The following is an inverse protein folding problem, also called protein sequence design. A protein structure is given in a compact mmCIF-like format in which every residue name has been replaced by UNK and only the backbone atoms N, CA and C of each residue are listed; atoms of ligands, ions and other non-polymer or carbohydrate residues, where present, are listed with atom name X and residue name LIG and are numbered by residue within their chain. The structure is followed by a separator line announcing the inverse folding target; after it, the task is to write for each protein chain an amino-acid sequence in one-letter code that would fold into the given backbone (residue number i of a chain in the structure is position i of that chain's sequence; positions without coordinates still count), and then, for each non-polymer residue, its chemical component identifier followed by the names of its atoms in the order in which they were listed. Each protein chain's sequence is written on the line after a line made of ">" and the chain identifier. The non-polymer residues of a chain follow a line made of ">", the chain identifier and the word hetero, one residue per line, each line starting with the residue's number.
data_IF_690257950146
#
_entry.id   IF_690257950146
#
_cell.length_a   1.000
_cell.length_b   1.000
_cell.length_c   1.000
_cell.angle_alpha   90.00
_cell.angle_beta   90.00
_cell.angle_gamma   90.00
#
_symmetry.space_group_name_H-M   'P 1'
#
loop_
_entity.id
_entity.type
_entity.pdbx_description
1 polymer ?
#
# COMPACT_ATOMS: atom_id res chain seq x y z
N UNK A 1 113.59 20.29 -49.97
CA UNK A 1 114.01 20.09 -48.97
C UNK A 1 113.70 19.49 -47.62
N UNK A 2 112.37 18.81 -47.56
CA UNK A 2 112.10 17.58 -47.09
C UNK A 2 111.44 18.21 -45.74
N UNK A 3 110.02 17.79 -45.42
CA UNK A 3 110.01 16.74 -44.99
C UNK A 3 109.85 15.74 -44.00
N UNK A 4 109.30 15.58 -42.95
CA UNK A 4 109.46 14.88 -41.85
C UNK A 4 107.78 14.17 -41.24
N UNK A 5 107.53 13.39 -41.19
CA UNK A 5 105.96 12.91 -40.94
C UNK A 5 106.00 12.37 -39.68
N UNK A 6 105.01 12.10 -38.91
CA UNK A 6 104.52 11.01 -38.07
C UNK A 6 105.01 11.43 -36.16
N UNK A 7 103.54 11.88 -35.75
CA UNK A 7 102.63 10.81 -35.25
C UNK A 7 101.88 11.47 -34.47
N UNK A 8 100.62 11.68 -34.59
CA UNK A 8 99.00 11.94 -33.87
C UNK A 8 99.04 10.86 -32.94
N UNK A 9 99.19 11.34 -31.32
CA UNK A 9 99.01 10.47 -30.34
C UNK A 9 97.64 10.47 -30.20
N UNK A 10 97.22 9.59 -30.18
CA UNK A 10 95.31 8.97 -29.85
C UNK A 10 94.97 8.90 -28.43
N UNK A 11 94.86 9.91 -27.45
CA UNK A 11 94.45 9.59 -26.30
C UNK A 11 94.23 11.23 -25.92
N UNK A 12 92.17 10.98 -26.12
CA UNK A 12 91.52 11.81 -25.20
C UNK A 12 90.22 11.99 -25.42
N UNK A 13 89.63 10.76 -26.42
CA UNK A 13 88.44 10.80 -26.46
C UNK A 13 87.80 9.74 -25.65
N UNK A 14 88.21 8.87 -24.64
CA UNK A 14 87.77 7.97 -23.85
C UNK A 14 87.60 9.02 -22.48
N UNK A 15 88.33 10.10 -22.31
CA UNK A 15 87.63 10.76 -20.79
C UNK A 15 86.34 11.26 -21.23
N UNK A 16 86.04 12.30 -22.40
CA UNK A 16 85.03 12.70 -23.61
C UNK A 16 83.79 11.71 -23.33
N UNK A 17 83.95 10.10 -24.24
CA UNK A 17 83.24 9.24 -23.99
C UNK A 17 82.65 9.17 -22.39
N UNK A 18 83.28 9.18 -21.34
CA UNK A 18 83.06 8.68 -19.66
C UNK A 18 81.69 9.62 -19.87
N UNK A 19 82.31 11.27 -19.90
CA UNK A 19 81.69 12.21 -19.56
C UNK A 19 80.35 12.41 -20.24
N UNK A 20 80.15 12.11 -21.45
CA UNK A 20 79.30 11.67 -22.36
C UNK A 20 78.00 10.62 -22.15
N UNK A 21 78.58 9.47 -21.85
CA UNK A 21 77.63 8.28 -21.22
C UNK A 21 77.42 8.90 -19.47
N UNK A 22 77.85 9.60 -18.88
CA UNK A 22 77.58 10.49 -17.58
C UNK A 22 76.37 11.25 -18.05
N UNK A 23 76.54 11.81 -18.53
CA UNK A 23 75.38 13.22 -19.52
C UNK A 23 74.51 12.59 -20.24
N UNK A 24 74.15 11.32 -20.70
CA UNK A 24 73.44 10.54 -21.44
C UNK A 24 72.34 9.35 -20.52
N UNK A 25 73.55 9.03 -19.15
CA UNK A 25 72.28 8.13 -18.46
C UNK A 25 71.59 9.15 -17.01
N UNK A 26 71.95 10.45 -16.96
CA UNK A 26 71.47 11.41 -16.43
C UNK A 26 70.21 12.34 -17.21
N UNK A 27 70.60 11.80 -19.04
CA UNK A 27 69.70 12.42 -19.47
C UNK A 27 68.16 11.59 -19.33
N UNK A 28 68.60 9.96 -19.47
CA UNK A 28 67.67 9.32 -19.08
C UNK A 28 67.23 9.39 -18.51
N UNK A 29 68.02 9.40 -16.73
CA UNK A 29 67.36 9.85 -15.52
C UNK A 29 66.30 10.58 -15.69
N UNK A 30 66.68 11.84 -16.21
CA UNK A 30 66.06 13.14 -16.53
C UNK A 30 64.66 12.80 -17.44
N UNK A 31 64.79 11.98 -18.60
CA UNK A 31 63.29 11.45 -19.23
C UNK A 31 62.36 10.54 -18.31
N UNK A 32 63.01 9.43 -17.32
CA UNK A 32 62.68 8.53 -16.64
C UNK A 32 62.04 9.74 -15.81
N UNK A 33 62.14 10.65 -15.20
CA UNK A 33 61.58 11.66 -13.83
C UNK A 33 60.50 12.26 -14.68
N UNK A 34 60.71 12.83 -16.08
CA UNK A 34 59.70 13.89 -16.49
C UNK A 34 58.78 12.24 -17.27
N UNK A 35 59.13 11.75 -17.49
CA UNK A 35 57.75 10.43 -17.50
C UNK A 35 57.19 9.86 -16.81
N UNK A 36 57.51 9.62 -15.78
CA UNK A 36 56.88 9.81 -14.12
C UNK A 36 56.15 10.77 -13.82
N UNK A 37 56.96 12.21 -13.79
CA UNK A 37 55.98 13.20 -13.73
C UNK A 37 54.79 13.36 -14.29
N UNK A 38 54.87 13.12 -15.73
CA UNK A 38 53.30 13.03 -16.87
C UNK A 38 52.68 11.91 -16.22
N UNK A 39 53.63 10.73 -15.78
CA UNK A 39 52.45 9.74 -15.58
C UNK A 39 51.14 10.02 -14.37
N UNK A 40 51.89 10.67 -13.01
CA UNK A 40 51.94 11.15 -12.25
C UNK A 40 50.82 12.48 -12.38
N UNK A 41 51.09 13.06 -13.51
CA UNK A 41 49.85 14.06 -13.59
C UNK A 41 48.88 13.79 -14.18
N UNK A 42 48.85 12.75 -15.22
CA UNK A 42 47.42 11.52 -15.61
C UNK A 42 47.16 11.38 -14.54
N UNK A 43 47.36 10.45 -13.75
CA UNK A 43 46.85 9.73 -12.56
C UNK A 43 46.03 11.19 -11.33
N UNK A 44 46.95 11.99 -11.32
CA UNK A 44 46.34 13.24 -10.69
C UNK A 44 44.96 14.00 -11.58
N UNK A 45 44.62 14.00 -13.14
CA UNK A 45 43.80 14.10 -13.11
C UNK A 45 42.99 13.40 -13.46
N UNK A 46 42.97 11.64 -13.72
CA UNK A 46 42.28 11.04 -13.61
C UNK A 46 41.60 10.41 -12.57
N UNK A 47 42.17 11.02 -11.53
CA UNK A 47 41.63 11.07 -9.59
C UNK A 47 41.20 12.02 -9.68
N UNK A 48 41.23 13.13 -10.03
CA UNK A 48 40.23 14.89 -10.46
C UNK A 48 39.32 14.06 -11.10
N UNK A 49 38.88 13.76 -12.05
CA UNK A 49 37.97 13.17 -13.37
C UNK A 49 36.98 12.13 -12.23
N UNK A 50 37.46 11.05 -11.48
CA UNK A 50 36.84 10.26 -10.87
C UNK A 50 36.23 11.28 -9.63
N UNK A 51 36.90 11.85 -8.74
CA UNK A 51 36.43 12.62 -7.66
C UNK A 51 35.28 13.70 -8.21
N UNK A 52 35.43 14.08 -9.63
CA UNK A 52 34.80 15.33 -9.54
C UNK A 52 32.97 14.27 -10.29
N UNK A 53 33.04 13.18 -10.54
CA UNK A 53 31.82 12.29 -10.85
C UNK A 53 31.30 11.52 -10.03
N UNK A 54 32.26 11.29 -8.98
CA UNK A 54 31.61 10.43 -6.94
C UNK A 54 30.78 11.97 -6.67
N UNK A 55 31.06 13.13 -6.64
CA UNK A 55 31.26 14.41 -6.45
C UNK A 55 29.22 14.59 -7.07
N UNK A 56 29.46 14.72 -8.31
CA UNK A 56 28.24 14.76 -9.17
C UNK A 56 27.27 14.04 -9.05
N UNK A 57 27.68 12.56 -8.77
CA UNK A 57 26.59 11.32 -8.25
C UNK A 57 26.18 11.73 -7.02
N UNK A 58 26.81 11.99 -6.11
CA UNK A 58 26.18 12.41 -4.61
C UNK A 58 25.21 13.22 -4.70
N UNK A 59 25.74 14.40 -5.33
CA UNK A 59 24.86 15.71 -5.59
C UNK A 59 23.46 15.44 -5.97
N UNK A 60 23.50 14.40 -7.22
CA UNK A 60 22.68 13.92 -8.12
C UNK A 60 21.34 13.10 -6.89
N UNK A 61 22.25 12.17 -5.77
CA UNK A 61 21.34 11.28 -5.14
C UNK A 61 20.69 12.39 -3.68
N UNK A 62 21.61 13.16 -3.63
CA UNK A 62 20.94 14.56 -2.53
C UNK A 62 19.94 15.27 -2.90
N UNK A 63 19.72 15.66 -4.56
CA UNK A 63 18.80 16.35 -5.57
C UNK A 63 17.48 14.99 -5.89
N UNK A 64 17.76 13.85 -5.27
CA UNK A 64 16.48 13.06 -5.57
C UNK A 64 15.56 13.32 -4.32
N UNK A 65 14.51 13.31 -4.96
CA UNK A 65 13.23 12.90 -3.54
C UNK A 65 13.42 11.80 -2.67
N UNK A 66 13.10 12.10 -1.79
CA UNK A 66 13.48 11.08 -0.84
C UNK A 66 12.47 9.08 -0.63
N UNK A 67 11.34 9.47 -1.91
CA UNK A 67 10.96 8.54 -2.26
C UNK A 67 10.84 7.95 -3.77
N UNK A 68 12.57 8.54 -4.36
CA UNK A 68 12.64 8.31 -5.57
C UNK A 68 12.74 6.34 -6.01
N UNK A 69 13.25 6.11 -4.99
CA UNK A 69 13.69 4.54 -5.10
C UNK A 69 12.15 3.73 -5.29
N UNK A 70 11.56 4.55 -4.07
CA UNK A 70 9.98 3.57 -4.64
C UNK A 70 8.90 4.08 -5.84
N UNK A 71 9.35 5.45 -6.29
CA UNK A 71 8.80 5.70 -7.10
C UNK A 71 9.50 4.72 -8.36
N UNK A 72 10.75 4.50 -8.43
CA UNK A 72 11.63 3.66 -9.46
C UNK A 72 10.98 2.02 -9.32
N UNK A 73 11.04 1.70 -8.32
CA UNK A 73 10.24 0.17 -7.79
C UNK A 73 8.87 -0.16 -8.87
N UNK A 74 8.03 0.83 -8.46
CA UNK A 74 6.65 1.27 -9.01
C UNK A 74 6.88 1.05 -10.63
N UNK A 75 7.89 2.45 -11.22
CA UNK A 75 7.87 2.36 -12.70
C UNK A 75 8.15 1.08 -12.75
N UNK A 76 9.17 -0.17 -12.41
CA UNK A 76 9.69 -0.83 -12.87
C UNK A 76 8.91 -2.18 -12.79
N UNK A 77 7.91 -2.42 -11.84
CA UNK A 77 6.49 -3.04 -11.69
C UNK A 77 5.50 -2.60 -12.64
N UNK A 78 5.03 -1.47 -12.97
CA UNK A 78 4.36 -0.80 -14.23
C UNK A 78 4.70 -1.69 -15.13
N UNK A 79 5.89 -1.51 -15.34
CA UNK A 79 6.99 -2.20 -16.66
C UNK A 79 6.55 -3.49 -16.87
N UNK A 80 7.21 -3.99 -15.94
CA UNK A 80 6.92 -5.50 -15.83
C UNK A 80 5.29 -6.13 -15.95
N UNK A 81 4.22 -5.11 -15.36
CA UNK A 81 2.88 -5.95 -15.34
C UNK A 81 2.28 -5.54 -16.69
N UNK A 82 2.70 -4.41 -17.72
CA UNK A 82 2.23 -4.24 -18.97
C UNK A 82 3.17 -4.93 -19.93
N UNK A 83 4.68 -5.81 -20.04
CA UNK A 83 4.93 -6.67 -20.39
C UNK A 83 4.68 -8.30 -20.33
N UNK A 84 4.04 -8.56 -18.70
CA UNK A 84 3.38 -9.70 -19.21
C UNK A 84 2.07 -9.42 -19.52
N UNK A 85 1.33 -8.30 -19.36
CA UNK A 85 -0.06 -8.01 -20.18
C UNK A 85 -0.02 -8.28 -21.67
N UNK A 86 1.10 -7.77 -22.42
CA UNK A 86 1.34 -7.93 -23.85
C UNK A 86 1.43 -9.68 -24.21
N UNK A 87 2.71 -10.46 -23.32
CA UNK A 87 3.11 -11.55 -23.58
C UNK A 87 1.64 -12.03 -23.54
N UNK A 88 1.01 -12.33 -22.57
CA UNK A 88 -0.43 -12.92 -22.17
C UNK A 88 -1.53 -12.39 -23.23
N UNK A 89 -1.55 -11.12 -23.95
CA UNK A 89 -2.03 -10.88 -24.64
C UNK A 89 -1.81 -11.53 -26.08
N UNK A 90 -0.58 -11.92 -26.38
CA UNK A 90 -0.20 -12.25 -27.88
C UNK A 90 -0.13 -14.09 -27.26
N UNK A 91 -0.19 -14.89 -26.65
CA UNK A 91 -0.73 -16.18 -26.39
C UNK A 91 -2.32 -16.19 -26.20
N UNK A 92 -2.91 -15.05 -26.53
CA UNK A 92 -4.37 -14.88 -26.28
C UNK A 92 -5.25 -15.39 -24.80
N UNK A 93 -4.02 -15.18 -24.19
CA UNK A 93 -5.09 -15.50 -22.47
C UNK A 93 -4.94 -14.10 -21.88
N UNK A 94 -6.03 -14.12 -21.11
CA UNK A 94 -6.51 -13.50 -20.14
C UNK A 94 -5.51 -13.05 -18.99
N UNK A 95 -4.97 -11.99 -18.97
CA UNK A 95 -3.89 -11.39 -17.94
C UNK A 95 -4.29 -11.31 -16.62
N UNK A 96 -5.48 -11.70 -16.47
CA UNK A 96 -6.20 -11.33 -14.59
C UNK A 96 -6.28 -12.89 -14.72
N UNK A 97 -6.52 -14.06 -15.33
CA UNK A 97 -6.89 -15.19 -15.06
C UNK A 97 -5.38 -15.94 -14.76
N UNK A 98 -4.25 -15.00 -15.73
CA UNK A 98 -2.80 -16.39 -15.29
C UNK A 98 -2.27 -15.67 -14.11
N UNK A 99 -2.53 -14.19 -14.03
CA UNK A 99 -2.33 -13.63 -12.62
C UNK A 99 -2.54 -14.41 -11.24
N UNK A 100 -4.31 -14.53 -11.10
CA UNK A 100 -5.16 -15.24 -10.40
C UNK A 100 -3.98 -16.63 -9.87
N UNK A 101 -3.64 -17.24 -10.93
CA UNK A 101 -3.22 -18.68 -11.10
C UNK A 101 -1.62 -18.68 -10.21
N UNK A 102 -0.68 -17.55 -10.60
CA UNK A 102 0.30 -17.13 -9.77
C UNK A 102 0.48 -16.81 -8.41
N UNK A 103 -0.90 -16.50 -7.98
CA UNK A 103 -0.64 -16.22 -6.53
C UNK A 103 -0.62 -17.45 -5.99
N UNK A 104 0.48 -17.42 -4.93
CA UNK A 104 0.94 -18.70 -3.91
C UNK A 104 -0.09 -18.89 -2.73
N UNK A 105 -0.32 -20.65 -2.83
CA UNK A 105 -1.76 -20.74 -1.41
C UNK A 105 -1.35 -19.89 -0.58
N UNK A 106 -0.07 -19.50 0.11
CA UNK A 106 0.08 -18.93 1.23
C UNK A 106 -0.06 -17.31 1.10
N UNK A 107 -0.08 -16.63 -0.09
CA UNK A 107 -0.46 -15.45 -0.25
C UNK A 107 -2.32 -15.28 -0.28
N UNK A 108 -2.73 -16.41 -1.02
CA UNK A 108 -3.94 -16.84 -0.53
C UNK A 108 -4.99 -16.47 0.38
N UNK A 109 -4.20 -17.65 1.34
CA UNK A 109 -4.65 -17.35 2.44
C UNK A 109 -4.33 -16.57 3.39
N UNK A 110 -3.63 -15.54 3.21
CA UNK A 110 -3.32 -14.33 3.68
C UNK A 110 -4.20 -13.50 3.57
N UNK A 111 -4.53 -13.05 2.27
CA UNK A 111 -5.59 -12.55 1.51
C UNK A 111 -7.12 -12.70 2.44
N UNK A 112 -7.53 -13.73 2.05
CA UNK A 112 -8.45 -14.66 2.86
C UNK A 112 -9.25 -14.43 4.00
N UNK A 113 -8.05 -14.47 4.97
CA UNK A 113 -8.15 -14.04 6.31
C UNK A 113 -8.36 -12.32 6.64
N UNK A 114 -7.65 -11.48 5.63
CA UNK A 114 -7.76 -10.42 5.62
C UNK A 114 -9.16 -9.95 5.43
N UNK A 115 -9.56 -11.05 4.09
CA UNK A 115 -11.14 -10.21 4.03
C UNK A 115 -12.46 -9.74 4.86
N UNK A 116 -13.27 -9.10 4.90
CA UNK A 116 -14.45 -8.86 5.70
C UNK A 116 -14.92 -10.25 5.84
N UNK A 117 -15.19 -10.38 6.96
CA UNK A 117 -15.95 -11.38 8.15
C UNK A 117 -17.56 -11.29 7.70
N UNK A 118 -17.63 -11.74 7.10
CA UNK A 118 -19.55 -12.50 6.70
C UNK A 118 -19.80 -11.95 8.13
N UNK A 119 -20.88 -11.41 8.18
CA UNK A 119 -22.13 -10.98 9.38
C UNK A 119 -23.57 -11.07 8.73
N UNK A 120 -24.07 -12.29 7.98
CA UNK A 120 -25.50 -11.83 7.42
C UNK A 120 -25.79 -11.95 8.44
N UNK A 121 -27.36 -11.23 7.72
CA UNK A 121 -28.95 -11.27 9.20
C UNK A 121 -29.08 -12.70 8.65
N UNK A 122 -29.44 -13.45 9.67
CA UNK A 122 -30.00 -14.60 9.47
C UNK A 122 -31.72 -14.66 9.49
N UNK A 123 -32.39 -13.74 9.75
CA UNK A 123 -33.09 -13.47 9.86
C UNK A 123 -34.12 -13.26 10.82
N UNK A 124 -35.34 -12.64 11.24
CA UNK A 124 -35.60 -12.30 12.46
C UNK A 124 -36.12 -13.76 13.65
N UNK A 125 -35.30 -13.74 14.78
CA UNK A 125 -35.51 -14.80 15.56
C UNK A 125 -35.82 -14.44 16.79
N UNK A 126 -35.57 -13.31 17.67
CA UNK A 126 -36.11 -12.68 19.09
C UNK A 126 -35.38 -11.11 18.94
N UNK A 127 -36.28 -10.80 19.80
CA UNK A 127 -36.20 -9.01 20.34
C UNK A 127 -34.65 -9.43 21.10
N UNK A 128 -34.19 -9.82 21.85
CA UNK A 128 -33.01 -10.33 23.01
C UNK A 128 -32.13 -10.73 21.79
N UNK A 129 -32.52 -11.53 20.52
CA UNK A 129 -30.79 -11.84 19.89
C UNK A 129 -30.64 -10.54 18.81
N UNK A 130 -31.62 -9.98 18.17
CA UNK A 130 -31.56 -8.85 17.75
C UNK A 130 -30.97 -7.65 18.18
N UNK A 131 -31.20 -7.33 19.53
CA UNK A 131 -30.55 -6.17 20.58
C UNK A 131 -29.16 -6.76 20.44
N UNK A 132 -29.01 -8.12 20.74
CA UNK A 132 -27.18 -8.63 20.77
C UNK A 132 -26.66 -8.28 19.56
N UNK A 133 -26.91 -8.56 18.43
CA UNK A 133 -26.42 -8.20 17.23
C UNK A 133 -26.31 -6.79 16.70
N UNK A 134 -27.10 -6.24 17.23
CA UNK A 134 -27.10 -4.64 17.37
C UNK A 134 -25.67 -4.58 18.49
N UNK A 135 -25.72 -4.63 19.18
CA UNK A 135 -24.90 -4.47 20.58
C UNK A 135 -23.14 -4.68 20.01
N UNK A 136 -23.46 -6.33 19.26
CA UNK A 136 -21.78 -6.47 18.82
C UNK A 136 -21.62 -5.49 17.81
N UNK A 137 -22.51 -5.24 17.01
CA UNK A 137 -22.22 -3.88 15.83
C UNK A 137 -21.67 -2.56 16.42
N UNK A 138 -22.75 -2.31 17.46
CA UNK A 138 -22.23 -0.79 18.06
C UNK A 138 -21.03 -0.73 18.93
N UNK A 139 -20.63 -1.92 19.31
CA UNK A 139 -19.02 -2.48 20.33
C UNK A 139 -17.91 -2.21 19.69
N UNK A 140 -18.60 -2.87 18.08
CA UNK A 140 -17.18 -2.80 17.13
C UNK A 140 -16.70 -1.59 16.29
N UNK A 141 -17.81 -0.71 15.93
CA UNK A 141 -17.62 0.19 15.50
C UNK A 141 -16.89 1.77 16.60
N UNK A 142 -17.60 1.63 17.89
CA UNK A 142 -16.92 2.26 18.76
C UNK A 142 -15.46 2.28 18.52
N UNK A 143 -14.83 3.67 18.83
CA UNK A 143 -13.29 3.97 18.95
C UNK A 143 -13.51 4.13 20.90
N UNK A 144 -12.61 3.46 21.63
CA UNK A 144 -12.23 3.93 23.15
C UNK A 144 -11.17 4.76 22.90
N UNK A 145 -11.41 5.73 23.97
CA UNK A 145 -10.78 7.26 24.44
C UNK A 145 -9.62 6.74 24.89
N UNK A 146 -8.43 6.52 24.70
CA UNK A 146 -7.59 5.59 25.85
C UNK A 146 -7.04 6.89 26.49
N UNK A 147 -6.65 8.28 25.96
CA UNK A 147 -6.28 9.61 26.79
C UNK A 147 -7.05 9.75 27.72
N UNK A 148 -8.20 9.66 27.69
CA UNK A 148 -9.01 10.44 28.77
C UNK A 148 -9.01 8.77 29.57
N UNK A 149 -9.72 7.82 29.05
CA UNK A 149 -9.60 6.62 30.44
C UNK A 149 -8.45 6.39 31.30
N UNK A 150 -7.04 6.58 30.47
CA UNK A 150 -5.72 6.54 31.12
C UNK A 150 -5.62 8.14 32.58
N UNK A 151 -6.02 8.89 31.97
CA UNK A 151 -6.34 10.14 32.94
C UNK A 151 -7.13 10.18 33.92
N UNK A 152 -8.52 9.31 33.96
CA UNK A 152 -9.31 9.22 34.64
C UNK A 152 -9.37 7.68 35.57
N UNK A 153 -8.13 6.84 34.95
CA UNK A 153 -7.51 5.85 35.83
C UNK A 153 -7.01 6.05 36.98
N UNK A 154 -5.87 7.06 36.61
CA UNK A 154 -4.41 7.05 37.47
C UNK A 154 -5.56 8.03 38.45
N UNK A 155 -6.43 8.96 38.11
CA UNK A 155 -7.29 9.75 39.12
C UNK A 155 -7.88 9.35 40.24
N UNK A 156 -9.07 8.32 39.65
CA UNK A 156 -9.74 7.03 40.57
C UNK A 156 -8.64 6.13 41.22
N UNK A 157 -7.85 5.50 41.00
CA UNK A 157 -6.51 4.40 41.36
C UNK A 157 -7.34 3.27 41.09
N UNK A 158 -7.53 2.63 42.70
CA UNK A 158 -8.11 1.23 42.95
C UNK A 158 -9.64 1.40 42.84
N UNK A 159 -10.05 2.37 42.97
CA UNK A 159 -11.94 2.44 42.96
C UNK A 159 -12.21 3.14 41.53
N UNK A 160 -11.36 3.06 40.46
CA UNK A 160 -11.85 3.19 39.12
C UNK A 160 -12.42 1.61 38.37
N UNK A 161 -12.13 0.08 39.32
CA UNK A 161 -12.72 -0.79 39.39
C UNK A 161 -13.47 -0.83 40.40
N UNK A 162 -14.52 -0.22 40.18
CA UNK A 162 -15.29 -0.45 41.81
C UNK A 162 -16.40 -2.22 41.76
N UNK A 163 -16.93 -2.47 42.58
CA UNK A 163 -17.66 -3.36 42.90
C UNK A 163 -19.19 -2.89 43.10
N UNK A 164 -19.77 -4.02 43.13
CA UNK A 164 -21.30 -3.65 43.40
C UNK A 164 -21.71 -2.71 44.29
N UNK A 165 -21.10 -1.76 45.32
CA UNK A 165 -21.09 -1.74 46.23
C UNK A 165 -20.48 0.06 46.50
N UNK A 166 -19.62 0.13 46.01
CA UNK A 166 -18.89 1.37 45.74
C UNK A 166 -19.83 2.56 45.05
N UNK A 167 -18.59 3.75 45.77
CA UNK A 167 -20.05 5.04 45.61
C UNK A 167 -19.78 5.67 44.93
N UNK A 168 -19.03 5.21 43.52
CA UNK A 168 -18.98 6.14 42.51
C UNK A 168 -20.37 6.60 41.79
N UNK A 169 -21.40 5.72 41.69
CA UNK A 169 -22.54 5.49 41.33
C UNK A 169 -23.43 6.92 41.12
N UNK A 170 -23.81 7.42 40.06
CA UNK A 170 -24.46 8.58 40.59
C UNK A 170 -23.72 10.07 40.91
N UNK A 171 -21.94 10.23 40.37
CA UNK A 171 -21.29 11.41 41.01
C UNK A 171 -20.52 11.53 39.76
N UNK A 172 -20.75 11.00 38.13
CA UNK A 172 -20.34 11.26 37.44
C UNK A 172 -20.88 12.37 36.07
N UNK A 173 -19.47 13.27 36.34
CA UNK A 173 -20.23 14.62 35.28
C UNK A 173 -19.97 14.24 34.05
N UNK A 174 -20.13 14.03 33.12
CA UNK A 174 -19.52 13.61 31.63
C UNK A 174 -19.31 15.32 31.18
N UNK A 175 -18.36 15.66 30.09
CA UNK A 175 -18.24 16.64 29.31
C UNK A 175 -18.81 16.54 28.38
N UNK A 176 -19.68 17.86 27.81
CA UNK A 176 -19.82 17.81 26.88
C UNK A 176 -19.50 17.57 25.38
N UNK A 177 -18.00 17.16 25.01
CA UNK A 177 -17.80 16.01 24.18
C UNK A 177 -18.50 14.64 24.03
N UNK A 178 -18.29 14.48 25.49
CA UNK A 178 -18.58 12.60 25.56
C UNK A 178 -20.01 12.60 25.23
N UNK A 179 -21.22 13.58 25.78
CA UNK A 179 -22.40 13.87 25.14
C UNK A 179 -22.72 13.77 23.79
N UNK A 180 -22.37 14.64 23.29
CA UNK A 180 -22.39 14.78 22.15
C UNK A 180 -21.83 13.60 21.43
N UNK A 181 -20.76 13.06 21.81
CA UNK A 181 -19.99 11.83 20.78
C UNK A 181 -21.35 10.70 21.19
N UNK A 182 -22.19 10.19 22.27
CA UNK A 182 -23.09 9.51 23.10
C UNK A 182 -24.28 9.64 21.67
N UNK A 183 -24.89 11.09 21.52
CA UNK A 183 -26.13 11.89 21.03
C UNK A 183 -26.12 10.95 19.62
N UNK A 184 -24.21 11.71 18.71
CA UNK A 184 -24.39 11.71 17.64
C UNK A 184 -24.68 9.57 16.94
N UNK A 185 -23.91 9.12 18.28
CA UNK A 185 -24.20 7.16 17.74
C UNK A 185 -25.72 7.21 17.96
N UNK A 186 -26.66 7.58 18.74
CA UNK A 186 -27.23 7.46 19.12
C UNK A 186 -28.68 8.05 17.93
N UNK A 187 -28.13 8.97 17.11
CA UNK A 187 -28.63 9.56 16.05
C UNK A 187 -28.07 8.36 14.75
N UNK A 188 -26.66 8.13 14.52
CA UNK A 188 -26.97 6.71 13.51
C UNK A 188 -27.67 5.59 13.91
N UNK A 189 -27.98 5.45 15.20
CA UNK A 189 -28.20 3.90 15.45
C UNK A 189 -29.64 4.17 15.13
N UNK A 190 -30.51 5.45 15.26
CA UNK A 190 -31.76 5.68 14.84
C UNK A 190 -31.96 5.47 13.68
N UNK A 191 -31.28 6.32 13.16
CA UNK A 191 -31.20 6.09 11.34
C UNK A 191 -31.16 4.80 10.96
N UNK A 192 -30.36 4.23 11.19
CA UNK A 192 -30.23 2.82 10.64
C UNK A 192 -31.25 1.56 10.92
N UNK A 193 -31.74 1.90 12.37
CA UNK A 193 -33.32 1.03 12.92
C UNK A 193 -34.23 1.86 12.06
N UNK A 194 -34.34 2.92 11.46
CA UNK A 194 -35.24 3.44 10.75
C UNK A 194 -35.42 2.98 9.27
N UNK A 195 -34.41 2.02 8.57
CA UNK A 195 -34.09 1.54 7.46
C UNK A 195 -34.43 -0.28 7.91
N UNK A 196 -34.81 -0.44 8.77
CA UNK A 196 -34.77 -1.76 9.00
C UNK A 196 -35.84 -2.22 8.28
N UNK A 197 -37.24 -1.66 8.27
CA UNK A 197 -37.88 -2.26 6.86
C UNK A 197 -37.61 -1.45 5.45
N UNK A 198 -36.80 -1.91 5.08
CA UNK A 198 -36.22 -1.59 3.43
C UNK A 198 -37.70 -1.42 2.59
N UNK A 199 -37.44 0.11 1.87
CA UNK A 199 -38.69 0.27 0.74
C UNK A 199 -38.39 -1.11 -0.06
N UNK A 200 -39.19 -1.53 -0.54
CA UNK A 200 -39.57 -1.99 -2.17
C UNK A 200 -39.70 -1.68 -2.88
N UNK A 201 -39.01 -1.33 -4.33
CA UNK A 201 -39.46 -0.28 -5.43
C UNK A 201 -40.79 -0.88 -5.87
N UNK A 202 -41.78 0.35 -5.97
CA UNK A 202 -42.97 0.39 -6.27
C UNK A 202 -42.70 0.52 -8.28
N UNK A 203 -43.14 -1.31 -8.52
CA UNK A 203 -43.82 -0.99 -10.15
C UNK A 203 -45.25 -0.81 -10.24
N UNK A 204 -45.39 0.33 -11.15
CA UNK A 204 -46.40 1.01 -11.59
C UNK A 204 -47.15 -0.04 -12.63
N UNK A 205 -45.97 -0.53 -13.70
CA UNK A 205 -46.48 -1.53 -14.42
C UNK A 205 -46.38 -2.82 -14.18
N UNK A 206 -47.05 -3.53 -12.84
CA UNK A 206 -47.26 -4.56 -12.03
C UNK A 206 -48.69 -4.53 -12.10
N UNK A 207 -49.46 -6.05 -11.95
CA UNK A 207 -50.52 -6.24 -12.32
C UNK A 207 -51.34 -5.92 -10.47
N UNK A 208 -52.26 -4.54 -10.68
CA UNK A 208 -52.42 -4.34 -9.54
C UNK A 208 -53.78 -5.11 -9.14
N UNK A 209 -53.81 -5.97 -8.03
CA UNK A 209 -54.83 -6.56 -7.35
C UNK A 209 -55.05 -6.26 -6.27
N UNK A 210 -55.43 -4.65 -6.09
CA UNK A 210 -56.11 -3.96 -4.66
C UNK A 210 -56.43 -2.15 -5.50
N UNK A 211 -57.51 -1.78 -4.15
CA UNK A 211 -58.46 -0.49 -4.19
C UNK A 211 -57.30 0.48 -3.83
N UNK A 212 -56.99 -0.12 -2.80
CA UNK A 212 -56.40 1.23 -1.81
C UNK A 212 -54.93 0.75 -1.58
N UNK A 213 -53.94 1.50 -1.21
CA UNK A 213 -52.41 1.24 -0.37
C UNK A 213 -52.84 0.26 1.04
N UNK A 214 -53.39 0.51 1.81
CA UNK A 214 -53.77 -0.39 2.77
C UNK A 214 -54.06 -1.81 2.33
N UNK A 215 -55.05 -2.09 1.25
CA UNK A 215 -55.07 -3.34 0.23
C UNK A 215 -54.42 -4.17 -0.09
N UNK A 216 -53.20 -2.89 -0.98
CA UNK A 216 -52.17 -3.17 -1.48
C UNK A 216 -50.81 -3.84 -0.18
N UNK A 217 -50.73 -3.56 0.98
CA UNK A 217 -50.48 -4.04 2.05
C UNK A 217 -51.01 -5.26 2.85
N UNK A 218 -51.92 -5.33 2.47
CA UNK A 218 -52.67 -6.67 3.01
C UNK A 218 -52.56 -7.79 1.56
N UNK A 219 -52.91 -7.52 0.14
CA UNK A 219 -52.15 -8.32 -0.58
C UNK A 219 -50.79 -8.93 -0.34
N UNK A 220 -50.13 -8.07 -0.31
CA UNK A 220 -48.51 -8.25 0.27
C UNK A 220 -48.22 -9.57 1.51
N UNK A 221 -49.35 -8.70 2.07
CA UNK A 221 -49.45 -10.22 3.70
C UNK A 221 -49.65 -11.27 3.10
N UNK A 222 -51.17 -11.19 2.35
CA UNK A 222 -51.83 -12.30 1.88
C UNK A 222 -50.49 -13.17 1.17
N UNK A 223 -50.00 -12.83 0.23
CA UNK A 223 -49.26 -13.36 -0.81
C UNK A 223 -47.72 -13.79 -0.18
N UNK A 224 -47.34 -13.02 1.05
CA UNK A 224 -46.28 -13.95 1.50
C UNK A 224 -46.64 -14.99 2.79
N UNK A 225 -47.79 -15.27 2.81
CA UNK A 225 -48.27 -16.32 4.06
C UNK A 225 -48.84 -17.78 2.97
N UNK A 226 -49.91 -17.45 2.42
CA UNK A 226 -50.47 -17.74 1.21
C UNK A 226 -50.21 -18.09 -0.37
N UNK A 227 -49.17 -17.50 -0.74
CA UNK A 227 -48.43 -17.69 -2.05
C UNK A 227 -47.84 -18.92 -2.15
N UNK A 228 -47.06 -19.47 -1.68
CA UNK A 228 -46.76 -21.22 -0.97
C UNK A 228 -47.97 -21.89 -1.75
N UNK A 229 -48.82 -21.38 -1.10
CA UNK A 229 -50.27 -22.88 -1.73
C UNK A 229 -51.09 -22.23 -2.40
N UNK A 230 -51.13 -21.20 -3.12
CA UNK A 230 -51.94 -20.58 -4.14
C UNK A 230 -50.99 -20.31 -5.27
N UNK A 231 -50.09 -20.96 -5.79
CA UNK A 231 -49.50 -20.81 -6.61
C UNK A 231 -50.08 -21.48 -8.24
N UNK A 232 -50.56 -22.38 -7.61
CA UNK A 232 -51.60 -23.13 -8.98
C UNK A 232 -52.90 -22.54 -8.96
N UNK A 233 -53.39 -22.00 -8.11
CA UNK A 233 -54.79 -21.01 -7.49
C UNK A 233 -54.39 -19.66 -8.91
N UNK A 234 -53.17 -19.15 -8.75
CA UNK A 234 -52.65 -18.21 -9.68
C UNK A 234 -52.81 -18.38 -10.56
N UNK A 235 -51.95 -19.16 -11.20
CA UNK A 235 -51.90 -19.71 -12.35
C UNK A 235 -53.18 -19.99 -13.21
N UNK A 236 -53.81 -20.78 -12.34
CA UNK A 236 -55.50 -20.80 -12.84
C UNK A 236 -55.95 -19.92 -13.62
N UNK A 237 -56.35 -18.90 -12.67
CA UNK A 237 -56.72 -17.43 -12.97
C UNK A 237 -55.94 -16.92 -14.18
N UNK A 238 -55.10 -17.17 -14.16
CA UNK A 238 -54.00 -16.89 -15.27
C UNK A 238 -54.56 -16.45 -17.00
N UNK A 239 -54.42 -17.94 -16.58
CA UNK A 239 -55.20 -19.28 -17.88
C UNK A 239 -56.68 -19.05 -17.67
N UNK A 240 -57.38 -18.63 -17.21
CA UNK A 240 -58.60 -19.03 -17.36
C UNK A 240 -59.71 -20.53 -17.63
N UNK A 241 -57.87 -21.51 -16.72
CA UNK A 241 -58.61 -22.88 -16.98
C UNK A 241 -57.95 -23.56 -15.66
N UNK A 242 -58.91 -24.51 -14.90
CA UNK A 242 -58.25 -25.06 -13.99
C UNK A 242 -57.56 -26.22 -14.09
N UNK A 243 -56.24 -26.67 -14.78
CA UNK A 243 -55.54 -27.22 -15.18
C UNK A 243 -54.70 -27.82 -13.99
#
# INVERSE_FOLDING_TARGET
>A
MAAIAASEVLVDSAEEGSLAAAAELAAQKREQRLRKFRELHLMRNEARKLNHQEVVEEDKRLKLPANWEAKKARLEWELKEEEKKKECAARGEDYEKVKLLEISAEDAERWERKKKRKNPDLGFSDYAAAQLRQYHRLTKQIKPDMETYERLREKHGEEFFPTSNSLLHGTHVPSTEEIDRMVIDLEKQIEKRDKYSRRRPYNDDADIDYINERNAKFNKKAERFYGKYTAEIKQNLERGTAV
#
